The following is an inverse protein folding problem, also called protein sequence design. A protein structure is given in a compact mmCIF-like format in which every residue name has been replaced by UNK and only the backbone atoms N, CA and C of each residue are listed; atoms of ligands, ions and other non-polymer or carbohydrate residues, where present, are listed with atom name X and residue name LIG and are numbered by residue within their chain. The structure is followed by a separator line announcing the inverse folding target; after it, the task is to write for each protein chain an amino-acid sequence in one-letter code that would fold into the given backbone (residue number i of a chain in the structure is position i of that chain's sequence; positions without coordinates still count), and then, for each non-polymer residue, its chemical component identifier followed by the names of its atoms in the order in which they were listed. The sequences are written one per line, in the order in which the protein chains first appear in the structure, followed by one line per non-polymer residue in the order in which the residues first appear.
data_IF_453133305944
#
_entry.id   IF_453133305944
#
_cell.length_a   1.000
_cell.length_b   1.000
_cell.length_c   1.000
_cell.angle_alpha   90.00
_cell.angle_beta   90.00
_cell.angle_gamma   90.00
#
_symmetry.space_group_name_H-M   'P 1'
#
loop_
_entity.id
_entity.type
_entity.pdbx_description
1 polymer ?
#
# COMPACT_ATOMS: atom_id res chain seq x y z
N UNK A 1 4.44 8.89 6.52
CA UNK A 1 2.73 8.64 6.47
C UNK A 1 2.26 8.49 7.90
N UNK A 2 0.81 8.57 7.53
CA UNK A 2 0.36 7.83 9.10
C UNK A 2 -1.14 8.85 9.36
N UNK A 3 -2.01 8.93 10.53
CA UNK A 3 -2.89 9.28 10.31
C UNK A 3 -2.98 10.21 10.95
N UNK A 4 -3.65 11.49 10.49
CA UNK A 4 -3.92 13.03 10.79
C UNK A 4 -5.14 13.31 11.24
N UNK A 5 -5.73 14.09 12.02
CA UNK A 5 -6.97 14.77 12.23
C UNK A 5 -6.78 16.44 12.31
N UNK A 6 -7.67 16.90 11.59
CA UNK A 6 -7.84 18.14 10.98
C UNK A 6 -9.38 18.70 11.17
N UNK A 7 -9.72 19.96 11.49
CA UNK A 7 -10.97 20.31 11.45
C UNK A 7 -10.36 21.81 10.74
N UNK A 8 -12.08 22.71 10.31
CA UNK A 8 -11.83 24.05 9.55
C UNK A 8 -11.92 24.83 10.83
N UNK A 9 -11.56 25.95 10.73
CA UNK A 9 -12.04 27.19 11.74
C UNK A 9 -12.96 28.06 10.91
N UNK A 10 -14.15 27.78 10.70
CA UNK A 10 -15.19 29.11 9.67
C UNK A 10 -15.60 30.07 10.58
N UNK A 11 -15.87 31.21 10.44
CA UNK A 11 -16.28 32.23 11.34
C UNK A 11 -15.95 32.24 12.68
N UNK A 12 -15.15 31.23 13.11
CA UNK A 12 -14.86 30.99 14.71
C UNK A 12 -15.27 30.08 15.09
N UNK A 13 -15.88 29.12 14.50
CA UNK A 13 -16.61 28.32 14.92
C UNK A 13 -15.92 26.74 14.06
N UNK A 14 -15.62 25.88 15.38
CA UNK A 14 -14.78 24.63 14.18
C UNK A 14 -15.55 23.62 13.74
N UNK A 15 -15.69 23.33 12.47
CA UNK A 15 -16.17 22.54 11.75
C UNK A 15 -15.41 21.07 10.90
N UNK A 16 -15.57 20.18 10.92
CA UNK A 16 -15.33 19.30 10.48
C UNK A 16 -15.38 19.12 8.55
N UNK A 17 -14.08 18.83 7.82
CA UNK A 17 -14.62 18.72 6.59
C UNK A 17 -15.85 18.03 6.09
N UNK A 18 -16.96 18.69 5.61
CA UNK A 18 -18.02 17.76 4.87
C UNK A 18 -17.92 17.17 3.76
N UNK A 19 -17.50 17.54 3.36
CA UNK A 19 -16.42 16.32 2.17
C UNK A 19 -15.58 15.42 2.13
N UNK A 20 -15.01 15.20 3.48
CA UNK A 20 -13.99 14.15 4.01
C UNK A 20 -15.13 12.70 4.88
N UNK A 21 -15.36 11.79 4.26
CA UNK A 21 -16.48 10.82 4.86
C UNK A 21 -15.14 10.08 6.28
N UNK A 22 -14.30 10.40 6.32
CA UNK A 22 -13.90 9.70 7.23
C UNK A 22 -13.73 10.63 8.45
N UNK A 23 -13.86 10.06 9.63
CA UNK A 23 -14.15 10.89 11.00
C UNK A 23 -13.50 10.14 12.17
N UNK A 24 -12.84 10.85 12.95
CA UNK A 24 -12.56 10.24 14.47
C UNK A 24 -13.22 10.96 15.56
N UNK A 25 -14.00 10.49 16.61
CA UNK A 25 -14.30 11.20 17.87
C UNK A 25 -13.29 11.60 18.51
N UNK A 26 -13.82 12.78 18.89
CA UNK A 26 -12.50 13.55 20.14
C UNK A 26 -12.95 13.56 21.32
N UNK A 27 -12.08 14.51 22.17
CA UNK A 27 -12.11 14.25 23.56
C UNK A 27 -13.19 14.66 24.42
N UNK A 28 -14.33 15.78 23.32
CA UNK A 28 -15.33 16.53 23.37
C UNK A 28 -16.31 15.66 22.83
N UNK A 29 -16.81 14.81 22.70
CA UNK A 29 -17.82 14.09 22.34
C UNK A 29 -17.97 14.76 20.60
N UNK A 30 -17.37 15.36 20.10
CA UNK A 30 -17.27 15.47 18.85
C UNK A 30 -16.47 15.16 17.59
N UNK A 31 -16.69 15.35 16.40
CA UNK A 31 -15.70 14.75 15.48
C UNK A 31 -14.49 15.63 14.50
N UNK A 32 -13.28 15.27 14.39
CA UNK A 32 -12.21 15.29 13.66
C UNK A 32 -12.44 14.96 12.09
N UNK A 33 -12.24 15.38 11.15
CA UNK A 33 -11.96 14.79 10.10
C UNK A 33 -10.61 13.81 10.31
N UNK A 34 -10.38 13.13 9.39
CA UNK A 34 -9.05 12.14 9.58
C UNK A 34 -8.96 11.48 8.37
N UNK A 35 -7.40 11.50 7.85
CA UNK A 35 -6.58 11.00 6.99
C UNK A 35 -5.54 10.26 6.82
N UNK A 36 -5.65 9.30 6.60
CA UNK A 36 -4.25 8.37 6.41
C UNK A 36 -3.62 8.73 5.08
N UNK A 37 -2.75 9.32 5.31
CA UNK A 37 -1.41 9.82 4.14
C UNK A 37 -0.49 8.92 4.32
N UNK A 38 -0.61 8.24 2.94
CA UNK A 38 0.53 7.16 2.56
C UNK A 38 1.69 7.97 2.16
N UNK A 39 2.86 7.03 2.09
CA UNK A 39 4.31 7.05 1.68
C UNK A 39 4.36 6.33 0.50
N UNK A 40 4.92 7.18 -0.58
CA UNK A 40 5.14 6.17 -1.77
C UNK A 40 6.90 5.44 -1.69
N UNK A 41 6.59 4.21 -2.53
CA UNK A 41 6.99 3.58 -2.30
C UNK A 41 7.11 2.49 -3.27
N UNK A 42 8.67 2.38 -3.66
CA UNK A 42 8.81 1.37 -5.32
C UNK A 42 9.04 0.13 -4.52
N UNK A 43 8.12 -0.51 -4.95
CA UNK A 43 8.40 -2.26 -5.53
C UNK A 43 9.40 -2.32 -6.84
N UNK A 44 10.35 -3.18 -6.63
CA UNK A 44 11.14 -3.59 -7.82
C UNK A 44 11.84 -5.04 -7.64
N UNK A 45 11.38 -5.81 -8.76
CA UNK A 45 11.44 -7.08 -9.48
C UNK A 45 12.36 -7.04 -10.22
N UNK A 46 14.20 -7.46 -9.81
CA UNK A 46 15.19 -7.54 -10.53
C UNK A 46 14.80 -8.99 -11.17
N UNK A 47 15.11 -9.23 -12.82
CA UNK A 47 14.88 -9.84 -13.83
C UNK A 47 14.09 -9.95 -14.77
N UNK A 48 13.49 -11.50 -14.85
CA UNK A 48 12.03 -11.67 -15.53
C UNK A 48 12.38 -10.76 -16.91
N UNK A 49 13.02 -10.73 -17.42
CA UNK A 49 13.10 -9.60 -19.27
C UNK A 49 12.37 -10.64 -19.74
N UNK A 50 12.14 -11.98 -19.76
CA UNK A 50 11.21 -12.59 -21.09
C UNK A 50 9.68 -12.84 -20.55
N UNK A 51 9.47 -12.39 -19.42
CA UNK A 51 8.10 -12.72 -18.84
C UNK A 51 7.45 -11.65 -19.71
N UNK A 52 5.92 -11.59 -20.06
CA UNK A 52 4.82 -11.02 -20.72
C UNK A 52 4.37 -10.02 -19.26
N UNK A 53 3.68 -10.20 -18.13
CA UNK A 53 3.24 -9.42 -17.46
C UNK A 53 3.79 -9.93 -16.01
N UNK A 54 3.91 -8.87 -15.13
CA UNK A 54 4.32 -8.71 -13.88
C UNK A 54 3.47 -7.88 -13.21
N UNK A 55 2.63 -8.20 -11.94
CA UNK A 55 1.78 -7.58 -11.14
C UNK A 55 1.93 -7.55 -9.93
N UNK A 56 1.75 -6.69 -9.47
CA UNK A 56 2.19 -6.41 -7.53
C UNK A 56 1.28 -6.94 -6.57
N UNK A 57 0.75 -7.26 -6.14
CA UNK A 57 -0.67 -7.98 -5.06
C UNK A 57 0.03 -8.04 -3.58
N UNK A 58 -1.06 -7.40 -2.97
CA UNK A 58 -0.87 -7.16 -1.42
C UNK A 58 -2.03 -7.11 -0.64
N UNK A 59 -1.28 -6.75 0.60
CA UNK A 59 -2.47 -6.65 1.51
C UNK A 59 -3.17 -5.12 1.87
N UNK A 60 -2.49 -4.01 0.59
CA UNK A 60 -2.80 -3.05 0.26
C UNK A 60 -4.07 -2.92 -1.30
N UNK A 61 -4.25 -4.19 -2.18
CA UNK A 61 -4.90 -4.66 -2.84
C UNK A 61 -5.92 -5.83 -2.59
N UNK A 62 -5.99 -5.48 -1.39
CA UNK A 62 -6.90 -6.76 -1.42
C UNK A 62 -6.54 -8.28 -2.11
N UNK A 63 -5.11 -8.19 -2.32
CA UNK A 63 -4.68 -9.42 -3.21
C UNK A 63 -5.05 -9.77 -4.54
N UNK A 64 -5.24 -8.32 -5.00
CA UNK A 64 -6.10 -7.98 -6.40
C UNK A 64 -4.91 -8.47 -8.17
N UNK A 65 -5.24 -9.61 -8.59
CA UNK A 65 -4.36 -10.15 -9.45
C UNK A 65 -4.25 -9.42 -10.48
N UNK A 66 -4.89 -8.38 -11.08
CA UNK A 66 -4.75 -7.49 -12.38
C UNK A 66 -4.36 -6.18 -12.38
N UNK A 67 -4.59 -5.34 -11.12
CA UNK A 67 -5.10 -3.67 -10.83
C UNK A 67 -3.76 -2.87 -10.68
N UNK A 68 -2.56 -3.88 -10.13
CA UNK A 68 -1.11 -3.29 -10.45
C UNK A 68 -0.35 -4.01 -10.90
N UNK A 69 -0.39 -3.82 -12.52
CA UNK A 69 0.50 -4.10 -13.52
C UNK A 69 1.73 -3.71 -13.27
N UNK A 70 3.04 -4.06 -13.20
CA UNK A 70 4.15 -3.53 -13.26
C UNK A 70 5.44 -2.89 -14.80
N UNK A 71 5.78 -1.70 -14.35
CA UNK A 71 6.32 -1.29 -15.72
C UNK A 71 7.98 -1.32 -16.15
N UNK A 72 7.96 -2.20 -16.76
CA UNK A 72 9.38 -2.99 -17.78
C UNK A 72 10.34 -1.79 -17.58
N UNK A 73 11.41 -2.01 -16.92
CA UNK A 73 12.54 -0.88 -16.82
C UNK A 73 13.37 -1.15 -18.07
N UNK A 74 14.25 -0.22 -18.56
CA UNK A 74 14.99 -0.54 -19.48
C UNK A 74 16.53 -1.51 -19.52
N UNK A 75 16.67 -1.66 -17.72
CA UNK A 75 17.68 -2.38 -17.89
C UNK A 75 16.99 -4.19 -17.12
N UNK A 76 15.52 -3.72 -17.71
CA UNK A 76 14.68 -5.75 -17.55
C UNK A 76 14.44 -5.55 -16.44
N UNK A 77 14.10 -4.86 -15.41
CA UNK A 77 13.38 -5.04 -14.26
C UNK A 77 11.95 -4.44 -14.00
N UNK A 78 11.26 -4.53 -13.01
CA UNK A 78 9.82 -4.53 -13.03
C UNK A 78 10.00 -3.48 -11.68
N UNK A 79 8.92 -1.92 -12.01
CA UNK A 79 8.79 -1.81 -11.20
C UNK A 79 7.34 -1.18 -11.05
N UNK A 80 6.65 -0.86 -9.71
CA UNK A 80 5.63 -0.53 -9.72
C UNK A 80 5.73 0.99 -8.27
N UNK A 81 5.23 1.61 -8.48
CA UNK A 81 5.36 2.81 -7.65
C UNK A 81 4.07 3.50 -6.83
N UNK A 82 3.30 3.40 -5.61
CA UNK A 82 1.94 3.46 -4.72
C UNK A 82 2.42 4.07 -3.49
N UNK A 83 1.70 4.91 -2.90
CA UNK A 83 1.73 5.25 -1.48
C UNK A 83 1.20 4.11 -0.69
N UNK A 84 1.97 4.25 0.30
CA UNK A 84 0.84 2.62 1.45
C UNK A 84 1.17 3.44 2.76
N UNK A 85 -0.02 3.00 3.33
CA UNK A 85 0.32 3.50 4.98
C UNK A 85 1.16 3.38 5.48
N UNK A 86 0.93 3.80 6.84
CA UNK A 86 2.51 2.97 7.32
C UNK A 86 1.88 1.97 8.14
N UNK A 87 2.72 0.80 8.95
CA UNK A 87 2.88 0.16 9.08
C UNK A 87 3.36 -1.02 7.94
N UNK A 88 3.11 -2.71 8.42
CA UNK A 88 3.41 -3.87 7.84
C UNK A 88 2.45 -3.87 6.59
N UNK A 89 3.31 -4.43 5.59
CA UNK A 89 2.31 -4.97 4.37
C UNK A 89 2.90 -6.05 3.95
N UNK A 90 1.84 -7.41 3.65
CA UNK A 90 2.33 -8.71 2.76
C UNK A 90 1.57 -8.41 1.58
N UNK A 91 2.67 -8.99 0.42
CA UNK A 91 2.80 -8.82 -0.83
C UNK A 91 3.73 -10.18 -1.54
N UNK A 92 3.52 -10.28 -2.61
CA UNK A 92 4.30 -11.36 -3.77
C UNK A 92 4.20 -10.42 -5.10
N UNK A 93 4.73 -11.08 -5.97
CA UNK A 93 4.77 -10.42 -7.44
C UNK A 93 4.11 -11.89 -8.32
N UNK A 94 3.16 -11.62 -9.28
CA UNK A 94 2.68 -12.50 -10.42
C UNK A 94 3.26 -12.28 -11.65
N UNK A 95 4.31 -13.09 -11.99
CA UNK A 95 4.79 -14.07 -13.24
C UNK A 95 3.93 -14.58 -13.91
N UNK A 96 3.44 -13.82 -15.15
CA UNK A 96 2.70 -14.76 -16.26
C UNK A 96 2.27 -15.79 -15.34
N UNK A 97 0.96 -15.75 -14.31
CA UNK A 97 0.29 -16.29 -13.84
C UNK A 97 0.57 -17.17 -12.67
N UNK A 98 1.92 -17.03 -12.56
CA UNK A 98 2.47 -17.48 -10.90
C UNK A 98 2.89 -16.57 -10.24
N UNK A 99 2.53 -16.84 -8.49
CA UNK A 99 2.63 -16.37 -7.50
C UNK A 99 4.33 -16.21 -7.57
N UNK A 100 4.99 -15.83 -7.24
CA UNK A 100 6.08 -15.93 -6.51
C UNK A 100 6.36 -14.75 -5.09
N UNK A 101 7.21 -15.34 -4.29
CA UNK A 101 8.11 -14.21 -3.20
C UNK A 101 8.89 -12.81 -3.75
N UNK A 102 8.93 -11.97 -3.70
CA UNK A 102 10.03 -11.08 -3.66
C UNK A 102 11.51 -11.98 -3.39
N UNK A 103 12.39 -12.37 -4.25
CA UNK A 103 14.14 -12.86 -4.36
C UNK A 103 15.04 -12.38 -3.63
N UNK A 104 14.57 -10.59 -3.36
CA UNK A 104 15.61 -9.41 -3.39
C UNK A 104 14.84 -9.14 -1.71
N UNK A 105 13.89 -9.97 -0.92
CA UNK A 105 13.43 -9.66 0.04
C UNK A 105 13.67 -11.05 0.77
N UNK A 106 14.24 -10.63 2.16
CA UNK A 106 14.53 -11.69 3.20
C UNK A 106 13.92 -12.14 4.21
N UNK A 107 13.00 -10.98 4.76
CA UNK A 107 11.73 -10.82 5.25
C UNK A 107 10.82 -10.84 4.62
N UNK A 108 10.33 -12.14 5.56
CA UNK A 108 9.14 -13.40 5.10
C UNK A 108 8.04 -14.17 6.37
N UNK A 109 6.93 -13.86 6.27
CA UNK A 109 6.19 -14.07 7.17
C UNK A 109 4.66 -15.23 6.65
N UNK A 110 4.70 -16.05 7.75
CA UNK A 110 3.74 -17.30 7.37
C UNK A 110 2.01 -16.46 8.09
N UNK A 111 1.12 -16.63 6.58
CA UNK A 111 -0.22 -16.16 6.96
C UNK A 111 -1.29 -16.61 8.09
N UNK A 112 -0.97 -18.18 7.85
CA UNK A 112 -1.90 -19.21 9.65
C UNK A 112 -2.38 -19.70 8.47
N UNK A 113 -2.32 -20.04 6.94
CA UNK A 113 -3.38 -20.34 6.20
C UNK A 113 -2.48 -21.05 5.33
N UNK A 114 -1.78 -21.22 4.96
CA UNK A 114 -0.71 -22.07 4.17
C UNK A 114 0.38 -21.22 3.49
N UNK A 115 -0.23 -19.98 3.12
CA UNK A 115 0.98 -19.10 2.44
C UNK A 115 2.52 -18.33 3.16
N UNK A 116 2.82 -18.21 2.47
CA UNK A 116 4.44 -17.31 2.96
C UNK A 116 4.42 -16.05 2.07
N UNK A 117 4.47 -14.76 2.72
CA UNK A 117 4.09 -13.60 1.90
C UNK A 117 5.56 -12.78 2.27
N UNK A 118 5.85 -11.81 1.45
CA UNK A 118 7.12 -11.39 1.48
C UNK A 118 6.57 -9.90 2.18
N UNK A 119 7.41 -9.32 2.86
CA UNK A 119 6.73 -8.17 4.34
C UNK A 119 7.96 -6.88 3.90
N UNK A 120 7.01 -5.74 3.46
CA UNK A 120 7.34 -4.61 3.41
C UNK A 120 6.65 -3.40 4.84
N UNK A 121 8.14 -3.14 5.65
CA UNK A 121 7.31 -2.49 6.28
C UNK A 121 7.40 -0.91 6.22
N UNK A 122 6.80 -0.05 6.08
CA UNK A 122 6.18 1.51 6.07
C UNK A 122 6.40 2.06 7.11
N UNK A 123 7.67 2.76 7.26
CA UNK A 123 7.75 4.19 8.58
C UNK A 123 7.78 5.37 8.14
#
# INVERSE_FOLDING_TARGET
PGDYEYRFIVDGEWMEDPSNPDKVRNEFDEFNSHINVGKYVTFLLKGYQNAECVILSGSFNDWNETDFKMEKTSNGYWKYHLPLSAGKHHYKFIIDGNWILDPDNSVKEYDGKGNINSVYMVR
#
